data_IF_911466988324
#
_entry.id   IF_911466988324
#
_cell.length_a   1.000
_cell.length_b   1.000
_cell.length_c   1.000
_cell.angle_alpha   90.00
_cell.angle_beta   90.00
_cell.angle_gamma   90.00
#
_symmetry.space_group_name_H-M   'P 1'
#
loop_
_entity.id
_entity.type
_entity.pdbx_description
1 polymer ?
#
# COMPACT_ATOMS: atom_id res chain seq x y z
N UNK A 1 -17.43 -30.02 -21.88
CA UNK A 1 -15.61 -29.11 -21.77
C UNK A 1 -15.48 -28.35 -21.21
N UNK A 2 -14.60 -27.89 -20.18
CA UNK A 2 -14.73 -26.94 -19.18
C UNK A 2 -14.05 -26.18 -19.62
N UNK A 3 -14.95 -24.70 -19.55
CA UNK A 3 -14.74 -23.29 -20.34
C UNK A 3 -12.78 -22.97 -19.32
N UNK A 4 -11.87 -23.06 -19.76
CA UNK A 4 -10.60 -22.71 -19.17
C UNK A 4 -10.55 -21.57 -18.78
N UNK A 5 -11.27 -20.88 -17.34
CA UNK A 5 -11.60 -19.52 -17.11
C UNK A 5 -10.27 -18.69 -17.22
N UNK A 6 -10.41 -17.80 -18.44
CA UNK A 6 -8.89 -16.70 -18.37
C UNK A 6 -8.74 -16.12 -16.98
N UNK A 7 -7.66 -16.39 -16.78
CA UNK A 7 -7.23 -15.45 -15.08
C UNK A 7 -6.45 -14.53 -15.79
N UNK A 8 -6.74 -13.47 -14.83
CA UNK A 8 -6.00 -11.90 -15.20
C UNK A 8 -4.76 -12.10 -14.63
N UNK A 9 -3.68 -10.89 -14.80
CA UNK A 9 -2.66 -10.98 -14.50
C UNK A 9 -2.23 -11.39 -12.75
N UNK A 10 -3.34 -11.55 -11.77
CA UNK A 10 -3.35 -11.49 -10.61
C UNK A 10 -3.90 -12.71 -10.45
N UNK A 11 -4.02 -13.81 -11.42
CA UNK A 11 -4.60 -15.19 -11.12
C UNK A 11 -6.23 -15.34 -10.65
N UNK A 12 -6.77 -14.47 -10.84
CA UNK A 12 -8.46 -14.54 -10.67
C UNK A 12 -8.98 -14.61 -12.40
N UNK A 13 -9.94 -15.83 -12.09
CA UNK A 13 -11.43 -15.96 -12.67
C UNK A 13 -12.16 -14.49 -13.61
N UNK A 14 -11.60 -13.06 -13.01
CA UNK A 14 -11.83 -12.21 -13.16
C UNK A 14 -10.94 -11.46 -14.30
N UNK A 15 -11.99 -10.51 -15.41
CA UNK A 15 -11.52 -9.44 -15.99
C UNK A 15 -10.42 -8.43 -15.26
N UNK A 16 -9.72 -8.03 -15.77
CA UNK A 16 -8.66 -6.86 -14.98
C UNK A 16 -9.58 -5.76 -15.27
N UNK A 17 -10.56 -5.18 -16.04
CA UNK A 17 -10.90 -4.34 -15.52
C UNK A 17 -12.88 -4.55 -14.60
N UNK A 18 -12.87 -5.86 -14.61
CA UNK A 18 -13.87 -6.01 -13.44
C UNK A 18 -13.35 -5.90 -11.76
N UNK A 19 -11.63 -6.04 -12.28
CA UNK A 19 -11.26 -6.56 -10.78
C UNK A 19 -10.68 -5.10 -10.25
N UNK A 20 -11.01 -4.64 -9.19
CA UNK A 20 -10.88 -3.19 -8.27
C UNK A 20 -9.79 -3.32 -7.60
N UNK A 21 -8.71 -2.27 -7.60
CA UNK A 21 -7.33 -2.43 -6.65
C UNK A 21 -7.47 -1.41 -6.08
N UNK A 22 -7.26 -1.04 -5.12
CA UNK A 22 -7.30 0.50 -3.87
C UNK A 22 -5.67 0.21 -3.55
N UNK A 23 -5.13 1.55 -4.66
CA UNK A 23 -3.77 2.02 -4.24
C UNK A 23 -3.59 2.72 -2.83
N UNK A 24 -2.51 2.51 -2.21
CA UNK A 24 -2.05 3.03 -0.55
C UNK A 24 -1.36 4.43 -1.21
N UNK A 25 -2.16 5.38 -1.43
CA UNK A 25 -1.67 6.79 -2.27
C UNK A 25 -0.65 7.77 -1.55
N UNK A 26 0.08 8.09 -1.64
CA UNK A 26 1.34 8.79 -0.05
C UNK A 26 1.62 10.27 -0.68
N UNK A 27 0.97 10.76 -2.15
CA UNK A 27 1.60 11.87 -3.07
C UNK A 27 3.31 11.47 -3.49
N UNK A 28 3.90 10.78 -2.59
CA UNK A 28 5.15 10.33 -3.26
C UNK A 28 5.47 9.05 -4.81
N UNK A 29 6.59 9.42 -5.46
CA UNK A 29 6.85 8.75 -6.76
C UNK A 29 6.79 7.24 -6.80
N UNK A 30 6.90 6.04 -5.96
CA UNK A 30 6.72 5.36 -5.66
C UNK A 30 5.29 4.79 -5.65
N UNK A 31 3.87 5.31 -4.72
CA UNK A 31 2.63 5.18 -4.67
C UNK A 31 1.87 5.45 -6.19
N UNK A 32 2.82 6.62 -6.82
CA UNK A 32 1.92 7.09 -8.40
C UNK A 32 2.42 6.14 -9.02
N UNK A 33 3.72 5.69 -9.71
CA UNK A 33 3.99 4.52 -10.24
C UNK A 33 3.06 3.02 -10.07
N UNK A 34 2.83 2.71 -8.97
CA UNK A 34 2.32 1.46 -8.41
C UNK A 34 0.68 1.74 -9.26
N UNK A 35 0.10 2.87 -8.83
CA UNK A 35 -1.17 3.13 -9.59
C UNK A 35 -1.32 3.24 -10.85
N UNK A 36 -0.13 4.12 -11.70
CA UNK A 36 -0.10 3.85 -13.01
C UNK A 36 0.26 2.07 -13.77
N UNK A 37 0.80 1.44 -13.42
CA UNK A 37 1.54 0.21 -13.57
C UNK A 37 0.00 -0.73 -13.67
N UNK A 38 -0.79 -0.31 -12.67
CA UNK A 38 -1.34 -1.15 -12.44
C UNK A 38 -2.93 -0.61 -12.95
N UNK A 39 -2.81 0.77 -13.83
CA UNK A 39 -4.46 1.31 -14.40
C UNK A 39 -3.52 0.99 -15.82
N UNK A 40 -2.10 0.79 -16.54
CA UNK A 40 -1.90 0.23 -17.32
C UNK A 40 -2.29 -1.07 -17.99
N UNK A 41 -2.26 -1.86 -16.78
CA UNK A 41 -2.47 -3.57 -17.09
C UNK A 41 -3.94 -3.72 -17.21
N UNK A 42 -5.11 -2.56 -16.67
CA UNK A 42 -6.35 -2.35 -17.10
C UNK A 42 -7.18 -3.10 -16.13
N UNK A 43 -6.62 -2.35 -14.64
CA UNK A 43 -7.37 -2.96 -13.93
C UNK A 43 -7.82 -1.37 -13.34
N UNK A 44 -9.21 -1.63 -12.70
CA UNK A 44 -10.09 -0.75 -11.93
C UNK A 44 -9.38 -0.29 -10.86
N UNK A 45 -8.53 1.38 -11.18
CA UNK A 45 -7.69 1.40 -9.97
C UNK A 45 -8.50 2.62 -8.88
N UNK A 46 -8.20 2.78 -7.74
CA UNK A 46 -8.79 3.69 -6.90
C UNK A 46 -7.71 3.98 -6.04
N UNK A 47 -7.39 5.27 -5.65
CA UNK A 47 -6.50 5.95 -4.49
C UNK A 47 -7.00 6.03 -3.32
N UNK A 48 -6.47 5.55 -2.52
CA UNK A 48 -6.75 5.53 -1.24
C UNK A 48 -5.62 6.30 -0.30
N UNK A 49 -6.00 7.53 0.09
CA UNK A 49 -4.75 8.22 1.23
C UNK A 49 -5.01 8.26 2.84
N UNK A 50 -4.03 7.78 3.00
CA UNK A 50 -3.87 7.92 4.73
C UNK A 50 -3.36 8.95 5.21
N UNK A 51 -4.50 9.52 5.81
CA UNK A 51 -4.25 10.48 6.70
C UNK A 51 -4.01 10.17 8.39
N UNK A 52 -2.71 9.88 8.86
CA UNK A 52 -1.97 9.25 10.12
C UNK A 52 -2.20 10.19 11.25
N UNK A 53 -1.87 11.19 10.96
CA UNK A 53 -1.88 12.43 11.85
C UNK A 53 -2.55 13.56 11.78
N UNK A 54 -2.84 14.49 12.59
CA UNK A 54 -3.52 15.41 12.59
C UNK A 54 -2.70 16.55 13.32
N UNK A 55 -2.73 17.60 12.60
CA UNK A 55 -1.83 18.69 12.51
C UNK A 55 -2.47 19.55 13.85
N UNK A 56 -2.16 20.40 14.73
CA UNK A 56 -2.80 21.19 15.66
C UNK A 56 -3.33 22.93 14.79
N UNK A 57 -4.16 23.32 15.69
CA UNK A 57 -4.44 24.43 15.14
C UNK A 57 -3.50 25.62 14.81
N UNK A 58 -3.42 25.91 13.28
CA UNK A 58 -1.81 26.84 13.63
C UNK A 58 -0.39 26.21 12.74
N UNK A 59 -0.41 24.64 12.72
CA UNK A 59 0.79 24.55 11.90
C UNK A 59 0.66 23.32 10.90
N UNK A 60 1.45 23.76 10.10
CA UNK A 60 1.75 23.45 8.71
C UNK A 60 1.44 21.70 8.41
N UNK A 61 0.13 21.90 8.34
CA UNK A 61 0.26 20.13 7.93
C UNK A 61 0.90 19.27 6.54
N UNK A 62 2.23 18.75 6.62
CA UNK A 62 2.60 18.18 5.81
C UNK A 62 1.67 17.87 5.21
N UNK A 63 0.75 16.74 5.97
CA UNK A 63 -0.45 15.52 5.59
C UNK A 63 -1.06 15.95 4.35
N UNK A 64 -1.68 17.21 4.40
CA UNK A 64 -1.85 18.30 3.56
C UNK A 64 -1.28 18.44 2.00
N UNK A 65 0.14 18.77 2.33
CA UNK A 65 0.78 18.67 0.94
C UNK A 65 0.94 17.31 0.20
N UNK A 66 1.43 16.35 0.79
CA UNK A 66 1.21 14.98 0.38
C UNK A 66 -0.21 14.69 -0.09
N UNK A 67 -1.35 15.32 0.51
CA UNK A 67 -2.83 14.97 -0.02
C UNK A 67 -2.87 15.37 -1.28
N UNK A 68 -2.70 16.68 -1.57
CA UNK A 68 -2.37 17.60 -2.96
C UNK A 68 -1.86 16.85 -3.67
N UNK A 69 -0.37 16.39 -3.56
CA UNK A 69 0.42 15.98 -4.84
C UNK A 69 -0.06 14.04 -5.35
N UNK A 70 -0.86 13.53 -3.76
CA UNK A 70 -1.38 12.59 -4.08
C UNK A 70 -2.54 12.93 -5.22
N UNK A 71 -3.80 13.75 -4.79
CA UNK A 71 -4.67 13.79 -5.53
C UNK A 71 -3.93 15.04 -7.12
N UNK A 72 -3.30 15.61 -7.46
CA UNK A 72 -2.65 15.79 -8.64
C UNK A 72 -2.23 14.64 -9.44
N UNK A 73 -1.46 13.45 -8.89
CA UNK A 73 -1.79 12.49 -9.48
C UNK A 73 -2.55 11.53 -10.12
N UNK A 74 -3.95 11.64 -9.37
CA UNK A 74 -4.99 10.66 -9.23
C UNK A 74 -5.45 11.63 -10.52
N UNK A 75 -5.65 12.67 -10.50
CA UNK A 75 -6.54 13.42 -11.64
C UNK A 75 -5.62 13.43 -12.94
N UNK A 76 -4.36 13.86 -12.96
CA UNK A 76 -3.21 12.90 -14.13
C UNK A 76 -3.61 11.51 -14.67
N UNK A 77 -3.58 10.81 -14.01
CA UNK A 77 -3.99 9.10 -14.44
C UNK A 77 -5.99 8.64 -14.54
N UNK A 78 -6.54 10.10 -14.58
CA UNK A 78 -8.09 10.06 -14.12
C UNK A 78 -8.98 8.95 -13.30
N UNK A 79 -7.81 8.48 -11.76
CA UNK A 79 -8.51 7.68 -10.95
C UNK A 79 -8.83 8.73 -10.02
N UNK A 80 -9.80 7.77 -8.79
CA UNK A 80 -10.87 8.88 -8.31
C UNK A 80 -9.81 8.28 -6.89
N UNK A 81 -9.65 9.25 -5.87
CA UNK A 81 -8.99 9.73 -4.73
C UNK A 81 -10.10 9.78 -3.65
N UNK A 82 -9.82 8.75 -2.38
CA UNK A 82 -10.26 8.62 -1.54
C UNK A 82 -9.64 9.07 -0.59
N UNK A 83 -10.08 9.81 0.96
CA UNK A 83 -9.31 10.06 1.66
C UNK A 83 -9.60 9.93 3.24
N UNK A 84 -9.31 8.48 3.85
CA UNK A 84 -9.56 8.10 5.27
C UNK A 84 -8.19 8.46 6.47
N UNK A 85 -9.27 8.94 7.24
CA UNK A 85 -8.59 9.06 8.57
C UNK A 85 -8.32 8.22 9.77
N UNK A 86 -6.98 7.88 9.66
CA UNK A 86 -6.63 6.86 10.55
C UNK A 86 -5.79 7.15 12.01
N UNK A 87 -5.93 8.61 12.37
CA UNK A 87 -4.83 9.22 13.05
C UNK A 87 -5.15 8.86 14.58
N UNK A 88 -6.24 8.20 14.90
CA UNK A 88 -6.54 7.66 16.10
C UNK A 88 -6.38 6.63 16.10
N UNK A 89 -6.40 5.74 14.72
CA UNK A 89 -5.98 4.28 15.08
C UNK A 89 -4.24 4.46 14.92
N UNK A 90 -3.72 5.02 14.28
CA UNK A 90 -2.43 5.71 14.21
C UNK A 90 -1.56 5.34 15.91
N UNK A 91 -2.31 6.66 16.54
CA UNK A 91 -2.19 7.20 18.27
C UNK A 91 -2.05 5.93 18.80
N UNK A 92 -3.44 4.83 18.86
CA UNK A 92 -3.43 3.68 19.86
C UNK A 92 -2.78 2.74 19.70
N UNK A 93 -2.19 2.33 18.53
CA UNK A 93 -1.36 1.36 17.74
C UNK A 93 -0.41 1.51 17.48
N UNK A 94 0.00 2.60 17.15
CA UNK A 94 1.96 2.79 16.73
C UNK A 94 2.27 3.33 17.21
N UNK A 95 2.16 4.77 17.78
CA UNK A 95 2.49 5.99 18.54
C UNK A 95 2.31 5.34 19.73
N UNK A 96 1.59 5.36 21.05
CA UNK A 96 1.35 4.62 21.79
C UNK A 96 2.74 4.13 22.25
N UNK A 97 2.93 2.74 21.66
CA UNK A 97 3.85 1.46 21.98
C UNK A 97 4.93 2.16 21.38
N UNK A 98 5.31 3.14 20.44
CA UNK A 98 6.36 3.72 20.26
C UNK A 98 7.02 4.66 21.18
N UNK A 99 6.00 5.34 22.55
CA UNK A 99 6.58 6.14 23.23
C UNK A 99 6.73 4.84 24.64
N UNK A 100 6.41 4.40 24.69
CA UNK A 100 6.44 3.13 25.72
C UNK A 100 7.60 2.22 25.26
N UNK A 101 8.08 1.83 24.14
CA UNK A 101 9.32 1.21 24.37
C UNK A 101 10.75 2.49 24.31
N UNK A 102 10.49 3.70 24.09
CA UNK A 102 11.35 4.80 24.06
C UNK A 102 11.76 4.81 26.05
N UNK A 103 10.37 5.08 26.24
CA UNK A 103 10.41 5.26 28.06
C UNK A 103 11.23 4.15 28.31
N UNK A 104 11.11 2.90 28.10
CA UNK A 104 12.40 1.81 28.15
C UNK A 104 13.59 1.60 27.73
N UNK A 105 14.20 3.07 27.39
CA UNK A 105 15.31 3.18 26.64
C UNK A 105 15.90 1.77 25.56
N UNK A 106 14.65 1.66 24.63
CA UNK A 106 15.15 1.22 23.29
C UNK A 106 14.39 2.52 22.34
N UNK A 107 14.61 1.73 21.43
CA UNK A 107 14.25 2.80 19.40
C UNK A 107 13.83 1.81 18.81
N UNK A 108 12.49 1.78 18.87
CA UNK A 108 11.56 1.16 18.41
C UNK A 108 11.07 1.79 16.74
N UNK A 109 10.59 0.80 15.71
CA UNK A 109 10.14 1.41 14.55
C UNK A 109 9.43 1.28 14.44
N UNK A 110 8.83 2.45 14.30
CA UNK A 110 7.11 3.04 14.21
C UNK A 110 6.68 2.40 12.65
N UNK A 111 7.87 2.80 11.52
CA UNK A 111 7.21 2.17 10.27
C UNK A 111 6.46 0.61 10.44
N UNK A 112 7.28 -0.43 11.16
CA UNK A 112 6.86 -1.61 11.23
C UNK A 112 5.69 -1.91 11.73
N UNK A 113 5.39 -1.15 13.04
CA UNK A 113 4.48 -1.06 13.74
C UNK A 113 3.05 -0.89 12.85
N UNK A 114 3.25 0.62 11.62
CA UNK A 114 2.62 1.08 11.36
C UNK A 114 2.00 0.21 9.70
N UNK A 115 2.99 -0.55 9.34
CA UNK A 115 3.01 -1.36 8.40
C UNK A 115 1.86 -2.57 9.03
N UNK A 116 2.21 -2.97 10.03
CA UNK A 116 1.37 -4.09 11.03
C UNK A 116 0.14 -3.60 11.51
N UNK A 117 -0.29 -2.88 11.86
CA UNK A 117 -1.38 -2.58 12.50
C UNK A 117 -2.60 -1.73 11.70
N UNK A 118 -1.99 -0.47 10.82
CA UNK A 118 -2.59 0.27 10.01
C UNK A 118 -2.48 0.21 8.46
N UNK A 119 -1.43 -0.36 7.56
CA UNK A 119 -1.42 -0.64 6.40
C UNK A 119 -2.31 -2.01 5.96
N UNK A 120 -1.68 -2.79 6.93
CA UNK A 120 -2.24 -4.65 6.41
C UNK A 120 -3.32 -4.52 7.42
N UNK A 121 -4.10 -3.85 8.05
CA UNK A 121 -5.36 -3.92 9.26
C UNK A 121 -6.30 -2.65 8.72
N UNK A 122 -6.03 -1.92 9.16
CA UNK A 122 -6.78 -0.86 9.42
C UNK A 122 -7.44 -0.33 7.67
N UNK A 123 -5.94 -0.16 6.94
CA UNK A 123 -6.24 0.19 6.01
C UNK A 123 -6.98 -0.74 4.74
N UNK A 124 -6.36 -1.81 5.22
CA UNK A 124 -6.98 -2.82 4.23
C UNK A 124 -8.72 -2.99 4.34
N UNK A 125 -8.80 -3.01 5.50
CA UNK A 125 -9.86 -3.10 6.13
C UNK A 125 -11.48 -2.05 5.61
N UNK A 126 -10.87 -1.15 5.46
CA UNK A 126 -11.54 -0.01 4.87
C UNK A 126 -11.67 -0.15 3.19
N UNK A 127 -9.88 -0.28 2.84
CA UNK A 127 -10.45 -1.00 1.54
C UNK A 127 -11.50 -1.69 0.69
N UNK A 128 -11.70 -2.51 1.43
CA UNK A 128 -12.54 -4.41 1.50
C UNK A 128 -13.92 -3.65 1.52
N UNK A 129 -14.08 -2.56 2.43
CA UNK A 129 -15.67 -2.14 2.56
C UNK A 129 -15.66 -1.20 1.48
N UNK A 130 -14.90 -0.57 1.12
CA UNK A 130 -15.34 0.07 -0.24
C UNK A 130 -14.97 -0.63 -1.80
N UNK A 131 -15.44 -2.01 -1.74
CA UNK A 131 -15.61 -2.88 -2.76
C UNK A 131 -14.12 -3.26 -3.30
N UNK A 132 -12.87 -3.13 -2.81
CA UNK A 132 -12.09 -3.50 -3.47
C UNK A 132 -11.76 -5.19 -3.20
N UNK A 133 -11.00 -6.10 -4.25
CA UNK A 133 -10.65 -7.07 -4.45
C UNK A 133 -9.21 -6.92 -3.99
N UNK A 134 -8.14 -6.30 -3.98
CA UNK A 134 -6.84 -6.25 -4.00
C UNK A 134 -6.47 -5.01 -3.04
N UNK A 135 -5.67 -4.75 -2.53
CA UNK A 135 -5.14 -3.38 -2.02
C UNK A 135 -3.43 -3.86 -2.80
N UNK A 136 -2.93 -2.36 -3.40
CA UNK A 136 -2.27 -2.46 -3.55
C UNK A 136 -1.30 -1.20 -2.56
N UNK A 137 0.23 -1.47 -2.28
CA UNK A 137 1.40 -0.34 -2.27
C UNK A 137 2.55 -0.23 -3.00
N UNK A 138 3.29 1.34 -2.73
CA UNK A 138 4.50 1.50 -3.48
C UNK A 138 5.56 0.65 -2.56
N UNK A 139 5.51 -0.66 -1.95
CA UNK A 139 6.67 -0.93 -1.16
C UNK A 139 8.24 -2.04 -2.00
N UNK A 140 8.86 -1.77 -2.22
CA UNK A 140 9.70 -2.82 -2.95
C UNK A 140 10.37 -3.91 -1.74
N UNK A 141 8.93 -5.05 -2.38
CA UNK A 141 9.29 -6.03 -1.69
C UNK A 141 8.38 -7.11 -3.08
N UNK A 142 8.44 -8.54 -2.50
CA UNK A 142 7.73 -9.40 -3.57
C UNK A 142 6.80 -10.43 -2.57
N UNK A 143 5.44 -11.23 -3.25
CA UNK A 143 5.01 -12.05 -2.74
C UNK A 143 4.87 -13.49 -2.93
N UNK A 144 5.05 -14.34 -2.97
CA UNK A 144 4.76 -15.68 -3.28
C UNK A 144 3.42 -16.72 -2.75
N UNK A 145 2.74 -16.86 -3.43
CA UNK A 145 1.59 -17.60 -3.07
C UNK A 145 2.20 -19.48 -3.09
N UNK A 146 2.20 -19.87 -2.06
CA UNK A 146 2.61 -21.38 -2.39
C UNK A 146 1.60 -22.10 -1.15
N UNK A 147 1.39 -23.43 -1.39
CA UNK A 147 1.02 -24.65 -0.47
C UNK A 147 -0.50 -23.67 0.13
N UNK A 148 -1.35 -22.79 -0.64
CA UNK A 148 -1.89 -21.95 0.45
C UNK A 148 -1.67 -21.07 1.63
N UNK A 149 -0.76 -20.38 1.14
CA UNK A 149 0.40 -19.35 1.98
C UNK A 149 1.38 -18.49 1.70
N UNK A 150 0.87 -17.14 1.74
CA UNK A 150 1.65 -16.12 1.04
C UNK A 150 2.86 -15.80 1.71
N UNK A 151 4.11 -16.21 1.33
CA UNK A 151 5.63 -15.57 1.71
C UNK A 151 5.71 -14.45 1.19
N UNK A 152 6.19 -13.61 2.61
CA UNK A 152 7.39 -12.28 1.80
C UNK A 152 8.48 -12.61 0.71
N UNK A 153 8.96 -12.27 0.15
CA UNK A 153 10.39 -11.88 -0.50
C UNK A 153 10.67 -10.86 -1.03
N UNK A 154 12.19 -10.61 -0.96
CA UNK A 154 12.98 -9.75 -1.31
C UNK A 154 12.45 -9.13 -3.11
N UNK A 155 12.33 -7.45 -3.09
CA UNK A 155 12.32 -7.32 -3.97
C UNK A 155 13.50 -7.46 -5.41
N UNK A 156 13.27 -7.12 -6.45
CA UNK A 156 14.52 -7.24 -7.39
C UNK A 156 15.65 -5.89 -7.04
N UNK A 157 15.45 -4.91 -6.84
CA UNK A 157 15.87 -4.05 -6.15
C UNK A 157 16.76 -4.48 -4.89
N UNK A 158 17.24 -4.84 -4.87
CA UNK A 158 18.35 -5.40 -3.23
C UNK A 158 19.00 -3.99 -2.38
N UNK A 159 19.07 -2.82 -3.09
CA UNK A 159 19.11 -1.57 -2.29
C UNK A 159 18.05 -0.75 -1.81
N UNK A 160 17.00 -1.43 -2.37
CA UNK A 160 15.75 -0.55 -1.82
C UNK A 160 14.85 -1.46 -1.42
N UNK A 161 15.38 -2.67 -0.91
CA UNK A 161 14.51 -3.81 -0.41
C UNK A 161 13.88 -2.98 0.72
N UNK A 162 12.25 -3.45 0.95
CA UNK A 162 11.93 -2.69 2.39
C UNK A 162 11.01 -4.02 2.61
N UNK A 163 11.57 -5.36 3.05
CA UNK A 163 11.08 -6.35 3.33
C UNK A 163 11.32 -6.34 4.88
N UNK A 164 12.17 -6.07 5.33
CA UNK A 164 12.65 -5.68 6.88
C UNK A 164 11.37 -4.82 7.77
N UNK A 165 10.76 -3.60 6.98
CA UNK A 165 9.72 -3.33 7.48
C UNK A 165 8.35 -3.84 7.31
N UNK A 166 8.44 -5.10 6.83
CA UNK A 166 7.25 -6.14 6.64
C UNK A 166 7.40 -7.35 7.52
N UNK A 167 8.14 -7.55 8.29
CA UNK A 167 8.78 -8.82 8.77
C UNK A 167 7.64 -9.19 10.19
N UNK A 168 6.81 -8.43 10.77
CA UNK A 168 5.82 -8.30 11.77
C UNK A 168 4.46 -8.29 11.12
N UNK A 169 4.32 -8.37 9.78
CA UNK A 169 2.91 -8.63 8.91
C UNK A 169 2.96 -9.91 8.97
N UNK A 170 1.77 -9.95 9.24
CA UNK A 170 1.05 -11.87 9.08
C UNK A 170 1.14 -12.54 8.24
N UNK A 171 1.28 -13.70 7.57
CA UNK A 171 0.95 -14.09 6.01
C UNK A 171 -0.32 -14.05 5.60
N UNK A 172 -1.95 -14.73 6.38
CA UNK A 172 -2.53 -13.97 6.00
C UNK A 172 -3.70 -12.04 5.61
N UNK A 173 -2.72 -11.77 6.48
CA UNK A 173 -2.87 -10.16 6.13
C UNK A 173 -2.13 -9.72 4.72
N UNK A 174 -1.21 -10.50 4.32
CA UNK A 174 -0.68 -9.96 2.86
C UNK A 174 -1.69 -10.95 1.59
N UNK A 175 -2.82 -11.77 2.02
CA UNK A 175 -3.78 -11.85 0.80
C UNK A 175 -4.44 -10.83 1.01
N UNK A 176 -4.54 -11.21 -0.97
CA UNK A 176 -5.19 -9.77 -1.84
C UNK A 176 -4.35 -8.60 -1.80
N UNK A 177 -3.17 -8.96 -1.56
CA UNK A 177 -2.12 -7.29 -1.62
C UNK A 177 -1.05 -7.82 -2.83
N UNK A 178 -0.89 -6.24 -3.69
CA UNK A 178 0.02 -6.47 -4.87
C UNK A 178 1.23 -5.71 -4.30
N UNK A 179 2.38 -5.70 -4.63
CA UNK A 179 3.76 -5.02 -4.71
C UNK A 179 3.68 -4.48 -6.00
N UNK A 180 3.40 -3.51 -6.67
CA UNK A 180 3.90 -3.54 -8.22
C UNK A 180 4.87 -3.31 -8.88
N UNK A 181 5.74 -2.73 -7.67
CA UNK A 181 7.29 -2.41 -8.18
C UNK A 181 8.33 -3.66 -7.60
N UNK A 182 7.80 -4.62 -7.29
CA UNK A 182 8.63 -5.79 -7.15
C UNK A 182 9.48 -6.23 -8.21
N UNK A 183 9.23 -6.30 -9.22
CA UNK A 183 10.50 -6.68 -10.13
C UNK A 183 11.00 -5.26 -11.04
N UNK A 184 10.61 -3.72 -9.89
CA UNK A 184 11.49 -2.87 -11.16
C UNK A 184 13.04 -2.47 -9.60
N UNK A 185 14.05 -2.03 -10.35
CA UNK A 185 14.66 -1.07 -9.50
C UNK A 185 14.08 0.32 -9.07
N UNK A 186 14.89 1.00 -7.98
CA UNK A 186 14.46 2.34 -8.19
C UNK A 186 15.03 3.62 -8.98
N UNK A 187 15.99 3.45 -10.37
CA UNK A 187 16.22 4.19 -11.07
C UNK A 187 15.31 3.66 -12.42
N UNK A 188 14.56 2.62 -12.18
CA UNK A 188 13.43 2.27 -13.69
C UNK A 188 12.27 2.51 -12.87
N UNK A 189 11.71 2.89 -11.95
CA UNK A 189 10.73 3.97 -11.73
C UNK A 189 10.73 5.38 -11.69
N UNK A 190 12.14 5.72 -11.26
CA UNK A 190 11.91 7.41 -11.50
C UNK A 190 11.46 7.18 -13.43
N UNK A 191 12.38 6.18 -13.82
CA UNK A 191 11.92 6.78 -15.38
C UNK A 191 10.53 6.62 -15.96
N UNK A 192 9.72 5.90 -15.35
CA UNK A 192 8.53 5.63 -15.07
C UNK A 192 7.59 6.87 -14.83
N UNK A 193 8.36 7.54 -13.87
CA UNK A 193 7.88 8.99 -13.44
C UNK A 193 7.76 9.93 -13.74
#
# INVERSE_FOLDING_TARGET
MAETAILNSLGFAKSASETRVVVAMSGGVDSSVSALLLKQQGFEVIGLFMQNWQSEPGEVCTSEIDYKDAESVCDQLGIKLFRANFSKDYWDKVFEEFLAEHKRGRTPNPDVLCNREIKFKSFKDYAIRIGADYIATGHYAALENKNSKVYLKRAKDLNKDQTYFLHEVKSKDFENTIFPLADLTKPEVRKIA
#
